data_IF_123135703773
#
_entry.id   IF_123135703773
#
_cell.length_a   1.000
_cell.length_b   1.000
_cell.length_c   1.000
_cell.angle_alpha   90.00
_cell.angle_beta   90.00
_cell.angle_gamma   90.00
#
_symmetry.space_group_name_H-M   'P 1'
#
loop_
_entity.id
_entity.type
_entity.pdbx_description
1 polymer ?
#
# COMPACT_ATOMS: atom_id res chain seq x y z
N UNK A 1 6.86 0.98 -1.21
CA UNK A 1 6.81 0.43 0.14
C UNK A 1 6.27 1.77 0.35
N UNK A 2 5.63 1.97 1.30
CA UNK A 2 5.11 3.41 2.22
C UNK A 2 5.06 3.04 3.37
N UNK A 3 5.55 4.73 3.76
CA UNK A 3 5.51 4.80 5.16
C UNK A 3 6.89 4.68 6.16
N UNK A 4 7.65 5.08 5.96
CA UNK A 4 9.43 4.60 6.67
C UNK A 4 9.73 6.16 6.98
N UNK A 5 10.41 6.55 7.96
CA UNK A 5 10.50 8.12 8.15
C UNK A 5 12.38 7.94 7.92
N UNK A 6 12.62 8.86 7.37
CA UNK A 6 14.01 8.84 7.71
C UNK A 6 14.76 8.96 8.59
N UNK A 7 13.84 9.57 9.74
CA UNK A 7 14.48 9.52 10.82
C UNK A 7 13.49 9.45 11.57
N UNK A 8 13.28 7.92 12.10
CA UNK A 8 11.77 8.02 13.20
C UNK A 8 12.18 8.73 14.46
N UNK A 9 10.89 9.33 14.75
CA UNK A 9 11.34 9.47 16.68
C UNK A 9 11.65 8.65 16.99
N UNK A 10 11.90 7.57 17.53
CA UNK A 10 12.92 6.85 17.54
C UNK A 10 13.58 6.04 17.08
N UNK A 11 15.00 5.69 17.90
CA UNK A 11 15.97 5.07 17.50
C UNK A 11 15.62 3.72 16.93
N UNK A 12 15.14 3.37 17.74
CA UNK A 12 14.43 1.80 17.71
C UNK A 12 13.50 1.48 16.42
N UNK A 13 13.30 2.24 16.16
CA UNK A 13 12.01 2.21 15.21
C UNK A 13 13.06 1.88 13.63
N UNK A 14 12.71 1.36 13.22
CA UNK A 14 13.80 0.31 11.49
C UNK A 14 12.94 0.02 10.57
N UNK A 15 13.44 0.32 9.40
CA UNK A 15 12.62 -0.57 8.12
C UNK A 15 13.08 -0.43 7.09
N UNK A 16 13.16 -1.34 5.99
CA UNK A 16 13.92 -1.16 4.96
C UNK A 16 13.42 -1.84 3.79
N UNK A 17 13.60 -1.37 2.66
CA UNK A 17 12.85 -1.85 1.34
C UNK A 17 13.73 -2.53 0.21
N UNK A 18 12.93 -3.12 -0.27
CA UNK A 18 13.94 -3.85 -1.54
C UNK A 18 12.86 -4.18 -2.85
N UNK A 19 13.08 -4.02 -3.89
CA UNK A 19 12.45 -3.69 -4.78
C UNK A 19 13.67 -4.67 -5.78
N UNK A 20 12.89 -5.61 -6.67
CA UNK A 20 13.13 -7.23 -7.35
C UNK A 20 13.45 -6.06 -8.90
N UNK A 21 14.69 -5.84 -9.20
CA UNK A 21 14.45 -5.27 -10.60
C UNK A 21 13.81 -6.49 -11.60
N UNK A 22 13.86 -7.97 -11.22
CA UNK A 22 13.57 -8.78 -12.12
C UNK A 22 12.18 -9.13 -12.36
N UNK A 23 11.58 -8.76 -11.21
CA UNK A 23 9.92 -8.58 -10.96
C UNK A 23 9.49 -7.32 -10.64
N UNK A 24 9.34 -6.09 -11.80
CA UNK A 24 8.75 -4.81 -11.92
C UNK A 24 7.17 -5.42 -11.41
N UNK A 25 7.43 -4.36 -10.06
CA UNK A 25 5.53 -4.45 -9.65
C UNK A 25 5.79 -5.05 -8.08
N UNK A 26 7.11 -5.43 -8.02
CA UNK A 26 7.27 -6.17 -6.42
C UNK A 26 7.79 -5.46 -5.56
N UNK A 27 7.43 -5.15 -4.37
CA UNK A 27 8.40 -4.87 -3.50
C UNK A 27 8.10 -5.15 -1.84
N UNK A 28 9.30 -5.82 -1.63
CA UNK A 28 9.85 -6.07 0.03
C UNK A 28 9.81 -5.17 0.57
N UNK A 29 9.52 -5.09 2.12
CA UNK A 29 9.38 -4.45 3.18
C UNK A 29 9.71 -4.99 4.31
N UNK A 30 10.65 -4.61 5.68
CA UNK A 30 10.96 -5.53 6.87
C UNK A 30 10.95 -3.91 7.57
N UNK A 31 10.04 -3.84 8.61
CA UNK A 31 10.03 -3.45 9.66
C UNK A 31 10.41 -3.49 11.16
N UNK A 32 11.02 -2.52 11.73
CA UNK A 32 10.54 -2.75 13.47
C UNK A 32 9.84 -1.47 13.67
N UNK A 33 8.62 -1.32 14.58
CA UNK A 33 7.67 -0.28 14.61
C UNK A 33 7.74 -0.12 16.20
N UNK A 34 8.03 0.84 16.80
CA UNK A 34 7.58 1.18 18.37
C UNK A 34 6.63 2.45 18.88
N UNK A 35 6.97 3.32 18.06
CA UNK A 35 6.04 4.41 18.39
C UNK A 35 5.21 5.45 17.12
N UNK A 36 5.76 4.99 15.83
CA UNK A 36 5.40 5.28 15.00
C UNK A 36 3.91 5.21 14.17
N UNK A 37 3.14 5.94 14.12
CA UNK A 37 1.42 5.85 13.69
C UNK A 37 1.47 6.16 12.14
N UNK A 38 1.17 4.54 11.79
CA UNK A 38 1.10 5.48 10.06
C UNK A 38 0.17 5.96 10.05
N UNK A 39 -0.34 7.17 8.96
CA UNK A 39 -1.61 7.68 8.74
C UNK A 39 -2.48 7.29 8.23
N UNK A 40 -3.97 7.15 7.60
CA UNK A 40 -4.41 6.83 6.71
C UNK A 40 -4.31 6.87 5.81
N UNK A 41 -4.05 5.71 4.54
CA UNK A 41 -3.38 5.68 3.88
C UNK A 41 -3.72 4.07 2.83
N UNK A 42 -3.67 4.28 1.47
CA UNK A 42 -3.87 3.06 0.65
C UNK A 42 -2.69 2.54 -0.35
N UNK A 43 -2.34 1.77 -0.94
CA UNK A 43 -1.70 1.14 -1.38
C UNK A 43 -2.64 0.71 -2.68
N UNK A 44 -1.74 0.78 -3.79
CA UNK A 44 -2.14 0.14 -5.57
C UNK A 44 -2.01 -1.03 -5.63
N UNK A 45 -1.22 -1.86 -5.09
CA UNK A 45 -0.99 -3.15 -4.52
C UNK A 45 -1.80 -3.48 -3.73
N UNK A 46 -1.33 -5.19 -4.01
CA UNK A 46 -2.11 -6.19 -2.81
C UNK A 46 -0.82 -6.08 -1.79
N UNK A 47 -1.44 -5.87 -0.43
CA UNK A 47 -0.21 -5.72 0.87
C UNK A 47 -0.25 -6.74 1.85
N UNK A 48 0.77 -7.76 1.79
CA UNK A 48 0.85 -9.02 1.94
C UNK A 48 1.84 -9.56 2.95
N UNK A 49 1.45 -9.98 4.53
CA UNK A 49 2.38 -9.93 5.09
C UNK A 49 1.94 -10.22 6.55
N UNK A 50 3.40 -10.68 7.43
CA UNK A 50 3.74 -11.28 8.67
C UNK A 50 3.74 -10.86 9.37
N UNK A 51 2.94 -11.02 10.86
CA UNK A 51 3.75 -10.04 12.13
C UNK A 51 4.92 -11.03 12.37
N UNK A 52 5.87 -11.00 12.83
CA UNK A 52 7.04 -11.51 13.23
C UNK A 52 7.33 -11.42 14.84
N UNK A 53 7.05 -10.46 15.65
CA UNK A 53 7.05 -9.93 17.16
C UNK A 53 6.10 -9.12 17.37
N UNK A 54 5.85 -9.25 18.71
CA UNK A 54 5.04 -7.90 19.05
C UNK A 54 3.25 -8.08 18.39
N UNK A 55 2.69 -6.88 17.87
CA UNK A 55 1.36 -7.07 17.86
C UNK A 55 1.08 -5.44 17.19
N UNK A 56 0.48 -5.68 15.99
CA UNK A 56 0.36 -4.08 14.93
C UNK A 56 -1.59 -3.72 15.45
N UNK A 57 -1.72 -2.74 16.03
CA UNK A 57 -3.04 -2.14 15.63
C UNK A 57 -3.23 -1.55 14.28
N UNK A 58 -4.45 -2.06 13.80
CA UNK A 58 -4.82 -0.71 12.23
C UNK A 58 -5.78 -1.03 12.41
N UNK A 59 -6.75 -0.14 11.20
CA UNK A 59 -7.76 -0.24 10.52
C UNK A 59 -8.02 0.05 9.52
N UNK A 60 -8.54 -1.40 8.91
CA UNK A 60 -9.09 -1.51 7.85
C UNK A 60 -10.68 -2.06 7.54
N UNK A 61 -11.25 -0.94 5.94
CA UNK A 61 -12.57 -1.21 5.94
C UNK A 61 -13.37 -0.52 7.00
N UNK A 62 -12.89 0.56 8.08
CA UNK A 62 -13.91 1.16 8.80
C UNK A 62 -13.78 0.22 10.06
N UNK A 63 -13.28 -1.19 10.20
CA UNK A 63 -13.29 -2.33 11.32
C UNK A 63 -11.54 -2.05 12.04
N UNK A 64 -11.49 -1.86 13.15
CA UNK A 64 -10.46 -2.07 13.90
C UNK A 64 -9.71 -3.66 14.18
N UNK A 65 -8.63 -3.95 13.76
CA UNK A 65 -7.91 -5.18 14.11
C UNK A 65 -6.94 -5.19 14.97
N UNK A 66 -6.63 -5.99 15.41
CA UNK A 66 -4.83 -6.60 16.39
C UNK A 66 -4.57 -7.60 16.23
N UNK A 67 -3.25 -6.98 15.40
CA UNK A 67 -2.74 -9.10 14.89
C UNK A 67 -1.60 -9.05 15.67
N UNK A 68 -1.69 -10.10 16.44
CA UNK A 68 -0.63 -10.67 17.35
C UNK A 68 0.80 -11.60 16.08
N UNK A 69 1.35 -11.93 17.00
CA UNK A 69 2.90 -12.37 16.86
C UNK A 69 2.06 -14.17 15.70
N UNK A 70 2.84 -14.20 14.57
CA UNK A 70 2.09 -15.25 14.05
C UNK A 70 0.94 -14.90 13.53
N UNK A 71 0.94 -13.74 12.90
CA UNK A 71 -0.89 -13.41 12.03
C UNK A 71 -0.30 -13.01 10.62
N UNK A 72 -1.29 -13.42 9.67
CA UNK A 72 -1.07 -13.18 8.38
C UNK A 72 -1.82 -11.91 8.28
N UNK A 73 -1.60 -10.56 7.55
CA UNK A 73 -2.39 -9.06 7.18
C UNK A 73 -2.60 -9.41 5.71
N UNK A 74 -3.73 -8.95 5.22
CA UNK A 74 -3.61 -9.10 3.96
C UNK A 74 -4.67 -7.83 2.83
N UNK A 75 -4.48 -7.27 2.34
CA UNK A 75 -4.75 -6.08 2.10
C UNK A 75 -4.94 -5.71 0.71
N UNK A 76 -6.14 -5.30 0.20
CA UNK A 76 -6.80 -5.46 -1.25
C UNK A 76 -6.23 -3.63 -1.67
N UNK A 77 -5.48 -3.91 -2.91
CA UNK A 77 -5.38 -2.51 -3.30
C UNK A 77 -6.77 -1.46 -3.29
N UNK A 78 -6.45 -0.28 -3.14
CA UNK A 78 -7.29 1.34 -2.87
C UNK A 78 -8.26 1.12 -1.86
N UNK A 79 -7.60 -0.14 -0.77
CA UNK A 79 -8.57 -0.09 0.52
C UNK A 79 -7.62 0.79 1.74
N UNK A 80 -8.62 2.14 2.09
CA UNK A 80 -7.80 2.52 3.57
C UNK A 80 -7.52 1.72 4.55
N UNK A 81 -6.00 2.28 5.07
CA UNK A 81 -6.01 1.55 6.50
C UNK A 81 -4.80 2.39 7.26
N UNK A 82 -5.15 2.14 8.25
CA UNK A 82 -3.85 2.71 9.30
C UNK A 82 -3.02 1.32 9.71
N UNK A 83 -1.91 1.72 10.71
CA UNK A 83 -0.86 1.00 11.25
C UNK A 83 -0.36 1.48 12.45
N UNK A 84 -0.31 0.95 13.84
CA UNK A 84 0.31 1.32 14.86
C UNK A 84 0.56 0.41 15.70
N UNK A 85 2.09 1.12 16.77
CA UNK A 85 1.97 -0.89 17.35
C UNK A 85 0.80 -0.91 18.41
N UNK A 86 0.67 -2.09 18.96
CA UNK A 86 0.11 -2.83 20.20
C UNK A 86 0.43 -2.94 21.16
N UNK A 87 1.55 -2.67 21.77
CA UNK A 87 2.54 -2.79 22.86
C UNK A 87 3.81 -2.44 22.61
N UNK A 88 4.37 -1.73 23.83
CA UNK A 88 5.05 -0.87 24.35
C UNK A 88 6.47 -1.20 23.46
N UNK A 89 6.78 -2.32 23.36
CA UNK A 89 8.39 -3.21 22.54
C UNK A 89 8.17 -3.27 20.98
N UNK A 90 6.61 -2.70 20.44
CA UNK A 90 6.43 -2.57 19.18
C UNK A 90 6.54 -3.76 18.61
N UNK A 91 6.08 -3.56 17.26
CA UNK A 91 5.63 -5.15 16.49
C UNK A 91 6.84 -4.51 15.33
N UNK A 92 7.34 -6.08 14.91
CA UNK A 92 8.21 -6.02 13.81
C UNK A 92 7.63 -7.58 12.91
N UNK A 93 7.54 -6.94 11.49
CA UNK A 93 7.13 -7.47 10.13
C UNK A 93 7.60 -7.20 8.98
N UNK A 94 7.00 -7.95 8.36
CA UNK A 94 7.34 -8.06 6.53
C UNK A 94 6.70 -8.18 5.81
N UNK A 95 6.41 -7.48 4.90
CA UNK A 95 5.51 -7.56 3.73
C UNK A 95 5.70 -8.02 2.40
N UNK A 96 5.29 -7.97 1.97
CA UNK A 96 5.20 -8.07 -0.16
C UNK A 96 4.03 -7.12 -0.42
N UNK A 97 4.42 -6.31 -1.48
CA UNK A 97 3.34 -5.31 -2.54
C UNK A 97 3.68 -5.98 -3.60
N UNK A 98 2.18 -6.15 -4.20
CA UNK A 98 2.31 -6.98 -5.62
C UNK A 98 1.17 -6.12 -6.38
N UNK A 99 1.59 -5.87 -7.78
CA UNK A 99 0.97 -4.72 -8.24
C UNK A 99 -0.27 -6.10 -8.73
N UNK A 100 -1.75 -5.27 -9.04
CA UNK A 100 -2.78 -6.58 -9.01
C UNK A 100 -2.73 -7.08 -10.69
N UNK A 101 -2.13 -6.58 -11.65
CA UNK A 101 -1.47 -6.97 -12.74
C UNK A 101 -0.64 -7.79 -12.98
N UNK A 102 0.15 -7.63 -12.30
CA UNK A 102 1.48 -8.72 -12.20
C UNK A 102 0.77 -9.86 -11.34
N UNK A 103 0.03 -9.77 -10.36
CA UNK A 103 -0.72 -10.76 -9.94
C UNK A 103 -1.13 -11.56 -10.73
N UNK A 104 -2.60 -11.10 -11.64
CA UNK A 104 -3.42 -12.00 -12.62
C UNK A 104 -1.86 -11.85 -14.05
N UNK A 105 -1.09 -11.41 -14.22
CA UNK A 105 0.22 -12.27 -14.97
C UNK A 105 0.51 -13.48 -14.72
N UNK A 106 0.67 -13.48 -13.23
CA UNK A 106 1.94 -14.94 -12.41
C UNK A 106 1.13 -15.95 -12.71
N UNK A 107 -0.31 -15.65 -12.26
CA UNK A 107 -1.00 -16.70 -11.53
C UNK A 107 -1.97 -17.11 -12.66
N UNK A 108 -2.14 -16.22 -13.85
CA UNK A 108 -3.71 -16.48 -14.91
C UNK A 108 -4.86 -16.62 -14.15
N UNK A 109 -5.05 -16.24 -13.07
CA UNK A 109 -6.11 -15.50 -12.50
C UNK A 109 -6.58 -14.63 -12.49
N UNK A 110 -7.91 -13.93 -12.46
CA UNK A 110 -7.84 -12.54 -12.71
C UNK A 110 -9.24 -12.28 -11.26
N UNK A 111 -9.47 -11.06 -10.88
CA UNK A 111 -9.94 -10.68 -9.78
C UNK A 111 -9.95 -11.10 -8.11
N UNK A 112 -8.41 -11.10 -8.17
CA UNK A 112 -7.90 -11.44 -6.88
C UNK A 112 -8.80 -10.54 -5.43
N UNK A 113 -9.54 -10.96 -4.78
CA UNK A 113 -9.58 -10.25 -3.85
C UNK A 113 -9.60 -11.25 -2.34
N UNK A 114 -8.90 -9.99 -1.14
CA UNK A 114 -8.83 -11.11 0.15
C UNK A 114 -10.27 -10.37 1.00
N UNK A 115 -11.08 -11.49 1.34
CA UNK A 115 -12.32 -11.06 2.34
C UNK A 115 -11.76 -10.44 3.63
N UNK A 116 -10.92 -11.30 4.41
CA UNK A 116 -10.47 -11.01 5.06
C UNK A 116 -9.20 -10.62 5.21
N UNK A 117 -9.38 -9.44 6.81
CA UNK A 117 -7.58 -8.65 6.17
C UNK A 117 -7.02 -9.07 7.20
N UNK A 118 -7.23 -10.08 8.47
CA UNK A 118 -6.37 -10.68 9.32
C UNK A 118 -6.87 -12.14 9.34
N UNK A 119 -5.39 -12.81 9.49
CA UNK A 119 -5.58 -14.69 9.64
C UNK A 119 -4.87 -14.34 10.95
N UNK A 120 -5.48 -15.23 12.25
CA UNK A 120 -4.33 -15.66 13.06
C UNK A 120 -3.96 -16.82 13.00
N UNK A 121 -4.17 -17.65 12.26
CA UNK A 121 -3.57 -18.95 12.35
C UNK A 121 -2.24 -19.10 12.00
N UNK A 122 -1.19 -19.93 13.17
CA UNK A 122 0.01 -19.78 12.59
C UNK A 122 0.71 -21.14 11.53
N UNK A 123 -0.28 -22.14 10.97
CA UNK A 123 -0.08 -23.13 10.33
C UNK A 123 0.15 -22.10 8.74
N UNK A 124 -0.43 -21.41 9.00
CA UNK A 124 -0.54 -20.71 7.68
C UNK A 124 0.51 -19.52 7.70
N UNK A 125 0.51 -18.38 8.50
CA UNK A 125 1.32 -17.01 9.03
C UNK A 125 3.17 -17.94 8.83
N UNK A 126 3.39 -19.22 9.57
CA UNK A 126 4.73 -19.28 9.40
C UNK A 126 5.49 -19.90 8.26
N UNK A 127 4.85 -20.34 7.37
CA UNK A 127 4.97 -20.89 5.68
C UNK A 127 5.19 -19.78 5.55
N UNK A 128 4.10 -19.16 5.25
CA UNK A 128 4.69 -18.15 4.51
C UNK A 128 5.70 -16.72 4.80
N UNK A 129 5.55 -16.39 6.24
CA UNK A 129 6.71 -15.94 6.88
C UNK A 129 8.25 -16.35 6.42
N UNK A 130 8.73 -17.89 6.22
CA UNK A 130 9.93 -17.74 6.24
C UNK A 130 9.98 -18.00 4.58
N UNK A 131 8.89 -17.84 3.79
CA UNK A 131 8.93 -17.77 2.17
C UNK A 131 9.55 -16.46 2.10
N UNK A 132 8.58 -15.33 2.91
CA UNK A 132 9.07 -14.10 2.64
C UNK A 132 10.63 -14.10 3.36
N UNK A 133 11.22 -14.36 4.31
CA UNK A 133 12.32 -14.15 4.73
C UNK A 133 13.41 -14.81 3.75
N UNK A 134 13.07 -15.85 3.03
CA UNK A 134 13.85 -16.47 2.13
C UNK A 134 14.15 -15.07 1.00
N UNK A 135 12.71 -14.97 0.57
CA UNK A 135 12.68 -14.11 -0.90
C UNK A 135 13.58 -12.73 -0.55
N UNK A 136 13.72 -12.69 0.42
CA UNK A 136 14.40 -11.36 0.67
C UNK A 136 16.05 -11.72 1.10
N UNK A 137 16.06 -12.79 1.29
CA UNK A 137 17.78 -13.18 1.04
C UNK A 137 17.90 -13.56 -0.32
N UNK A 138 17.50 -14.14 -1.17
CA UNK A 138 17.62 -14.78 -2.76
C UNK A 138 18.37 -13.72 -3.29
N UNK A 139 19.62 -13.93 -3.47
CA UNK A 139 20.36 -13.38 -4.76
C UNK A 139 19.70 -13.60 -6.17
N UNK A 140 19.80 -14.39 -6.74
CA UNK A 140 19.31 -14.65 -8.34
C UNK A 140 18.21 -15.01 -8.48
N UNK A 141 17.62 -13.62 -9.92
CA UNK A 141 16.38 -14.10 -10.18
C UNK A 141 15.63 -15.21 -10.09
N UNK A 142 16.36 -16.81 -10.54
CA UNK A 142 15.19 -18.00 -10.75
C UNK A 142 14.78 -18.15 -9.29
N UNK A 143 15.93 -18.22 -8.23
CA UNK A 143 14.84 -18.06 -6.70
C UNK A 143 14.25 -17.09 -6.38
N UNK A 144 14.27 -16.02 -6.61
CA UNK A 144 13.15 -15.01 -6.49
C UNK A 144 12.09 -15.33 -7.05
N UNK A 145 11.89 -15.66 -8.68
CA UNK A 145 10.84 -16.32 -8.86
C UNK A 145 9.37 -17.16 -8.19
N UNK A 146 10.90 -18.20 -8.34
CA UNK A 146 10.71 -19.30 -7.29
C UNK A 146 9.68 -19.44 -6.65
N UNK A 147 10.30 -18.52 -5.16
CA UNK A 147 10.29 -18.34 -4.11
C UNK A 147 8.71 -17.49 -4.27
N UNK A 148 8.57 -16.28 -5.07
CA UNK A 148 7.45 -15.77 -5.54
C UNK A 148 6.34 -16.53 -6.09
N UNK A 149 6.05 -17.31 -6.61
CA UNK A 149 5.59 -18.22 -7.30
C UNK A 149 4.85 -19.59 -6.03
N UNK A 150 5.56 -19.53 -5.04
CA UNK A 150 5.43 -20.78 -4.02
C UNK A 150 4.71 -19.68 -3.00
N UNK A 151 5.08 -18.76 -2.74
CA UNK A 151 4.22 -17.40 -2.18
C UNK A 151 3.21 -17.12 -2.68
N UNK A 152 2.14 -17.36 -3.89
CA UNK A 152 1.55 -17.38 -4.08
C UNK A 152 0.46 -18.29 -4.23
N UNK A 153 0.90 -19.52 -4.81
CA UNK A 153 0.14 -20.75 -4.25
C UNK A 153 -0.45 -20.88 -3.04
N UNK A 154 0.39 -20.40 -1.79
CA UNK A 154 0.19 -20.14 -0.29
C UNK A 154 -1.18 -19.36 -0.53
N UNK A 155 -0.75 -18.08 -0.70
CA UNK A 155 -2.24 -17.22 -0.30
C UNK A 155 -3.42 -17.24 -1.59
N UNK A 156 -3.23 -18.22 -2.72
CA UNK A 156 -4.76 -18.86 -3.26
C UNK A 156 -5.46 -19.22 -2.67
N UNK A 157 -5.49 -20.04 -1.72
CA UNK A 157 -6.61 -20.68 -1.18
C UNK A 157 -7.18 -19.26 -0.20
N UNK A 158 -6.84 -18.22 0.25
CA UNK A 158 -6.87 -17.24 1.14
C UNK A 158 -7.96 -15.96 0.02
N UNK A 159 -7.72 -15.93 -0.95
CA UNK A 159 -8.47 -15.23 -2.19
C UNK A 159 -9.41 -16.08 -2.76
N UNK A 160 -10.33 -14.89 -2.75
CA UNK A 160 -11.73 -15.28 -4.09
C UNK A 160 -11.17 -14.70 -5.14
N UNK A 161 -11.60 -15.62 -6.35
CA UNK A 161 -11.87 -15.03 -7.58
C UNK A 161 -12.80 -14.79 -8.17
N UNK A 162 -12.87 -13.40 -8.74
CA UNK A 162 -14.16 -13.04 -8.55
C UNK A 162 -14.34 -12.55 -10.64
N UNK A 163 -15.37 -13.71 -11.32
CA UNK A 163 -15.28 -13.31 -13.09
C UNK A 163 -16.12 -12.35 -13.34
N UNK A 164 -16.44 -11.87 -11.94
CA UNK A 164 -17.65 -11.22 -12.46
C UNK A 164 -17.25 -9.45 -11.99
N UNK A 165 -17.45 -8.47 -13.04
CA UNK A 165 -17.54 -7.19 -12.53
C UNK A 165 -18.56 -6.87 -10.97
N UNK A 166 -17.79 -6.02 -10.55
CA UNK A 166 -18.83 -5.25 -9.20
C UNK A 166 -20.20 -4.85 -9.44
N UNK A 167 -20.77 -5.19 -8.13
CA UNK A 167 -22.17 -4.56 -8.08
C UNK A 167 -22.21 -2.74 -8.95
N UNK A 168 -23.13 -2.60 -9.35
CA UNK A 168 -23.95 -0.74 -10.10
C UNK A 168 -23.92 -0.09 -8.48
N UNK A 169 -23.52 -0.15 -7.37
CA UNK A 169 -23.86 1.01 -6.37
C UNK A 169 -22.24 1.42 -5.90
N UNK A 170 -21.10 0.21 -6.47
CA UNK A 170 -19.34 0.74 -6.70
C UNK A 170 -19.58 1.94 -8.13
N UNK A 171 -20.39 1.05 -8.74
CA UNK A 171 -19.71 1.99 -10.34
C UNK A 171 -19.58 3.30 -10.24
N UNK A 172 -20.39 4.07 -9.85
CA UNK A 172 -20.64 5.24 -9.63
C UNK A 172 -19.06 5.80 -9.04
N UNK A 173 -18.41 5.39 -7.93
CA UNK A 173 -17.79 6.03 -7.29
C UNK A 173 -15.90 5.79 -7.92
N UNK A 174 -16.35 4.43 -9.09
CA UNK A 174 -15.21 4.06 -9.52
C UNK A 174 -14.85 5.40 -10.34
N UNK A 175 -15.78 6.02 -11.82
CA UNK A 175 -15.78 6.63 -11.89
C UNK A 175 -14.67 7.57 -11.77
N UNK A 176 -15.73 8.31 -10.31
CA UNK A 176 -14.79 9.45 -9.60
C UNK A 176 -13.22 8.94 -9.45
N UNK A 177 -12.94 7.63 -9.23
CA UNK A 177 -11.62 7.37 -8.96
C UNK A 177 -10.76 7.27 -9.66
N UNK A 178 -11.12 6.96 -10.81
CA UNK A 178 -10.66 6.70 -12.23
C UNK A 178 -10.36 8.70 -12.96
N UNK A 179 -10.97 8.58 -13.04
CA UNK A 179 -11.26 10.49 -12.92
C UNK A 179 -9.69 11.54 -12.44
N UNK A 180 -9.79 11.07 -10.52
CA UNK A 180 -9.02 11.26 -9.66
C UNK A 180 -7.45 10.98 -10.17
N UNK A 181 -7.59 9.46 -10.72
CA UNK A 181 -6.25 9.50 -10.94
C UNK A 181 -5.55 9.57 -12.55
N UNK A 182 -6.75 10.09 -13.68
CA UNK A 182 -6.24 10.83 -15.07
C UNK A 182 -6.04 12.31 -14.51
N UNK A 183 -6.10 12.64 -13.87
CA UNK A 183 -6.20 14.24 -13.32
C UNK A 183 -5.56 14.55 -12.24
N UNK A 184 -4.26 13.89 -12.03
CA UNK A 184 -3.12 14.03 -10.93
C UNK A 184 -2.82 15.26 -10.49
N UNK A 185 -2.39 15.88 -12.14
CA UNK A 185 -1.28 17.38 -11.89
C UNK A 185 -2.56 18.32 -11.88
N UNK A 186 -3.85 18.24 -12.19
CA UNK A 186 -4.80 19.27 -12.16
C UNK A 186 -5.56 19.89 -10.95
N UNK A 187 -6.10 21.07 -11.45
CA UNK A 187 -6.95 20.99 -9.73
C UNK A 187 -8.10 20.70 -9.97
N UNK A 188 -8.38 19.82 -9.25
CA UNK A 188 -9.95 19.12 -9.17
C UNK A 188 -11.07 19.83 -8.32
N UNK A 189 -12.33 19.39 -8.51
CA UNK A 189 -12.90 20.40 -8.09
C UNK A 189 -14.12 19.48 -7.58
N UNK A 190 -14.53 20.05 -6.12
CA UNK A 190 -15.97 19.14 -5.43
C UNK A 190 -17.13 18.68 -6.59
N UNK A 191 -17.52 20.04 -7.18
CA UNK A 191 -19.09 19.77 -8.18
C UNK A 191 -18.26 18.92 -9.50
N UNK A 192 -17.04 18.83 -9.88
CA UNK A 192 -17.07 18.52 -10.60
C UNK A 192 -17.18 16.66 -10.56
N UNK A 193 -16.60 16.42 -9.33
CA UNK A 193 -16.67 15.07 -8.72
C UNK A 193 -18.05 14.34 -8.69
N UNK A 194 -18.85 15.56 -7.76
CA UNK A 194 -20.00 15.14 -7.44
C UNK A 194 -21.17 15.00 -8.92
N UNK A 195 -20.61 15.56 -9.92
CA UNK A 195 -21.48 15.82 -11.03
C UNK A 195 -21.37 14.33 -11.42
N UNK A 196 -19.83 13.59 -11.68
CA UNK A 196 -19.71 12.26 -12.34
C UNK A 196 -20.75 11.08 -11.47
N UNK A 197 -20.55 11.49 -10.05
CA UNK A 197 -21.70 10.58 -9.26
C UNK A 197 -22.69 11.08 -9.28
N UNK A 198 -23.28 11.77 -10.11
CA UNK A 198 -24.82 12.27 -10.62
C UNK A 198 -25.47 12.53 -8.59
N UNK A 199 -24.57 13.28 -7.90
CA UNK A 199 -24.75 13.95 -6.82
C UNK A 199 -24.67 15.25 -6.99
N UNK A 200 -25.52 15.76 -5.55
CA UNK A 200 -24.84 17.10 -4.73
C UNK A 200 -23.89 16.65 -4.24
N UNK A 201 -22.84 17.98 -4.35
CA UNK A 201 -21.98 18.11 -3.11
C UNK A 201 -21.29 17.57 -2.26
N UNK A 202 -22.52 18.44 -1.49
CA UNK A 202 -22.82 17.55 -0.01
C UNK A 202 -23.00 15.77 0.21
N UNK A 203 -24.14 15.65 -0.75
CA UNK A 203 -24.27 13.94 -0.85
C UNK A 203 -23.15 13.27 -1.03
N UNK A 204 -22.39 13.91 -2.14
CA UNK A 204 -21.32 12.94 -2.90
C UNK A 204 -20.25 12.78 -1.59
N UNK A 205 -20.04 14.14 -1.07
CA UNK A 205 -18.82 13.62 -0.04
C UNK A 205 -19.16 13.28 1.28
N UNK A 206 -20.37 13.17 1.39
CA UNK A 206 -20.93 12.13 2.66
C UNK A 206 -20.89 10.21 2.13
N UNK A 207 -21.16 10.32 1.13
CA UNK A 207 -21.47 9.05 0.23
C UNK A 207 -20.06 8.22 -0.18
N UNK A 208 -19.54 9.39 -0.72
CA UNK A 208 -18.27 9.30 -0.90
C UNK A 208 -17.31 8.99 0.78
N UNK A 209 -17.39 9.47 1.37
CA UNK A 209 -16.93 9.05 2.76
C UNK A 209 -17.15 8.19 3.32
N UNK A 210 -18.37 7.88 3.03
CA UNK A 210 -18.99 6.38 3.78
C UNK A 210 -18.86 5.40 2.58
N UNK A 211 -18.22 5.62 1.43
CA UNK A 211 -17.89 3.91 0.94
C UNK A 211 -16.78 4.10 0.99
N UNK A 212 -15.32 4.97 0.81
CA UNK A 212 -13.65 4.69 0.66
C UNK A 212 -13.10 4.80 2.14
N UNK A 213 -13.98 5.73 3.07
CA UNK A 213 -13.72 5.46 4.60
C UNK A 213 -12.90 7.13 4.34
N UNK A 214 -12.43 7.66 3.39
CA UNK A 214 -11.41 8.90 2.84
C UNK A 214 -12.71 9.75 2.34
N UNK A 215 -11.64 11.00 2.09
CA UNK A 215 -12.52 12.29 1.62
C UNK A 215 -12.11 12.48 0.28
N UNK A 216 -12.38 12.67 -1.05
CA UNK A 216 -12.09 12.86 -2.23
C UNK A 216 -10.27 13.74 -2.08
N UNK A 217 -9.91 14.53 -1.34
CA UNK A 217 -9.10 15.00 -1.43
C UNK A 217 -7.98 14.16 -0.58
N UNK A 218 -8.27 13.46 0.30
CA UNK A 218 -6.90 12.88 0.72
C UNK A 218 -7.10 11.23 -0.25
N UNK A 219 -7.94 10.70 -1.15
CA UNK A 219 -7.56 9.83 -2.26
C UNK A 219 -6.81 10.59 -3.04
N UNK A 220 -7.22 12.09 -3.49
CA UNK A 220 -6.33 12.15 -4.71
C UNK A 220 -4.50 12.80 -4.78
N UNK A 221 -4.68 13.02 -2.67
CA UNK A 221 -3.51 13.00 -2.25
C UNK A 221 -2.44 11.52 -2.44
N UNK A 222 -3.23 10.63 -1.74
CA UNK A 222 -2.83 9.05 -2.28
C UNK A 222 -2.41 8.64 -3.56
N UNK A 223 -2.84 8.97 -4.50
CA UNK A 223 -2.44 9.00 -5.61
C UNK A 223 -1.63 9.68 -6.43
N UNK A 224 -1.32 11.00 -5.73
CA UNK A 224 -0.13 12.05 -6.37
C UNK A 224 1.27 11.41 -5.19
N UNK A 225 0.95 11.31 -4.05
CA UNK A 225 1.88 10.86 -3.64
C UNK A 225 2.70 9.43 -4.48
N UNK A 226 1.34 8.09 -5.02
CA UNK A 226 1.67 7.04 -5.16
C UNK A 226 2.72 7.27 -6.69
N UNK A 227 2.05 7.70 -7.70
CA UNK A 227 2.86 8.41 -8.76
C UNK A 227 4.21 9.16 -8.61
N UNK A 228 4.45 9.79 -7.67
CA UNK A 228 5.43 10.66 -7.06
C UNK A 228 6.55 9.21 -6.61
N UNK A 229 6.27 8.62 -6.16
CA UNK A 229 6.95 7.44 -5.27
C UNK A 229 7.46 6.72 -6.61
N UNK A 230 6.63 6.51 -7.47
CA UNK A 230 7.20 6.11 -8.73
C UNK A 230 8.14 6.76 -9.85
N UNK A 231 7.44 7.66 -9.85
CA UNK A 231 8.98 8.68 -10.72
C UNK A 231 9.88 8.02 -10.12
N UNK A 232 10.07 9.20 -8.70
CA UNK A 232 11.38 9.10 -7.70
C UNK A 232 11.96 7.70 -7.92
N UNK A 233 11.88 6.56 -8.06
CA UNK A 233 12.35 5.33 -7.95
C UNK A 233 13.09 5.18 -9.79
N UNK A 234 12.06 5.90 -10.74
CA UNK A 234 12.86 6.28 -11.88
C UNK A 234 14.00 6.93 -11.85
N UNK A 235 14.03 7.58 -10.83
CA UNK A 235 15.29 8.63 -10.68
C UNK A 235 14.80 10.47 -11.06
N UNK A 236 13.83 10.27 -11.12
CA UNK A 236 13.30 12.13 -11.31
C UNK A 236 13.59 12.45 -10.37
N UNK A 237 14.09 13.97 -11.04
CA UNK A 237 14.18 15.03 -9.51
C UNK A 237 13.11 15.19 -8.37
N UNK A 238 13.42 15.52 -7.50
CA UNK A 238 12.13 15.96 -6.49
C UNK A 238 11.18 17.12 -7.37
N UNK A 239 11.82 18.15 -7.37
CA UNK A 239 11.34 19.63 -8.17
C UNK A 239 10.34 18.80 -9.06
N UNK A 240 10.63 18.46 -10.12
CA UNK A 240 10.34 17.57 -11.05
C UNK A 240 8.91 16.97 -10.96
N UNK A 241 9.47 15.74 -9.84
CA UNK A 241 7.99 14.83 -9.66
C UNK A 241 6.77 15.92 -9.10
N UNK A 242 7.13 16.98 -8.19
CA UNK A 242 6.14 17.65 -7.40
C UNK A 242 5.40 18.26 -8.52
N UNK A 243 5.89 19.01 -9.69
CA UNK A 243 5.18 19.46 -10.29
C UNK A 243 4.40 18.94 -11.16
N UNK A 244 4.83 17.40 -11.44
CA UNK A 244 4.30 16.37 -12.58
C UNK A 244 3.23 15.84 -11.67
N UNK A 245 2.96 15.75 -10.46
CA UNK A 245 1.80 15.41 -9.72
C UNK A 245 1.00 16.21 -8.88
N UNK A 246 1.10 17.54 -9.34
CA UNK A 246 -0.06 18.75 -8.97
C UNK A 246 0.26 18.96 -7.47
N UNK A 247 1.67 18.87 -7.05
CA UNK A 247 1.93 19.38 -5.68
C UNK A 247 2.45 21.11 -5.82
N UNK A 248 2.33 21.84 -4.88
CA UNK A 248 2.86 23.67 -5.15
C UNK A 248 4.65 23.47 -5.42
N UNK A 249 5.05 22.56 -4.82
CA UNK A 249 6.70 22.72 -4.84
C UNK A 249 7.54 21.65 -4.19
N UNK A 250 8.46 21.27 -4.63
CA UNK A 250 9.67 20.01 -3.75
C UNK A 250 9.15 20.33 -2.29
N UNK A 251 9.21 21.60 -1.92
CA UNK A 251 9.11 21.20 0.03
C UNK A 251 7.66 20.48 0.54
N UNK A 252 6.46 20.70 -0.32
CA UNK A 252 5.15 20.56 -0.43
C UNK A 252 5.37 18.24 -0.48
N UNK A 253 5.98 18.46 -1.66
CA UNK A 253 6.38 17.09 -1.61
C UNK A 253 7.10 16.18 -0.69
N UNK A 254 7.95 17.11 -0.30
CA UNK A 254 9.00 16.44 1.04
C UNK A 254 8.31 16.11 2.22
N UNK A 255 7.21 17.36 2.54
CA UNK A 255 6.73 17.24 3.50
C UNK A 255 5.51 16.06 3.69
N UNK A 256 4.65 16.15 2.29
CA UNK A 256 3.49 15.37 2.19
C UNK A 256 4.16 13.51 1.83
N UNK A 257 4.92 13.43 1.67
CA UNK A 257 5.50 12.00 1.39
C UNK A 257 6.25 11.76 2.78
N UNK A 258 7.19 13.02 3.43
CA UNK A 258 7.69 12.09 4.34
C UNK A 258 6.33 11.81 5.72
N UNK A 259 4.92 12.57 5.42
CA UNK A 259 3.98 12.22 6.01
C UNK A 259 3.16 10.86 6.11
N UNK A 260 3.28 10.65 4.27
CA UNK A 260 2.93 9.41 4.38
C UNK A 260 3.60 8.27 4.16
N UNK A 261 4.92 8.37 3.71
CA UNK A 261 5.94 7.38 3.44
C UNK A 261 6.65 7.26 5.00
N UNK A 262 7.24 8.46 5.44
CA UNK A 262 7.61 8.60 6.81
C UNK A 262 9.35 8.76 6.48
N UNK A 263 9.59 8.95 4.78
CA UNK A 263 11.24 9.15 4.32
C UNK A 263 11.18 10.24 3.43
N UNK A 264 11.63 11.09 3.27
CA UNK A 264 11.99 12.23 2.78
C UNK A 264 12.35 11.48 1.34
N UNK A 265 11.86 12.06 0.32
CA UNK A 265 11.80 11.42 -1.28
C UNK A 265 13.57 11.33 -1.86
N UNK A 266 14.45 11.86 -1.07
CA UNK A 266 15.76 11.90 -1.64
C UNK A 266 16.40 10.68 -0.58
N UNK A 267 16.03 10.48 0.01
CA UNK A 267 15.99 9.05 0.81
C UNK A 267 15.67 7.97 0.11
N UNK A 268 14.06 7.88 0.16
CA UNK A 268 13.34 6.55 -1.13
C UNK A 268 14.56 6.65 -2.11
N UNK A 269 15.07 7.54 -2.96
CA UNK A 269 15.28 7.08 -4.22
C UNK A 269 17.05 6.09 -4.05
N UNK A 270 17.65 6.98 -2.82
CA UNK A 270 18.71 6.08 -2.41
C UNK A 270 18.66 4.62 -1.71
N UNK A 271 17.26 4.39 -1.44
CA UNK A 271 17.18 3.16 -1.01
C UNK A 271 17.11 2.21 -2.50
N UNK A 272 16.56 2.74 -2.98
CA UNK A 272 15.36 1.81 -4.07
C UNK A 272 16.38 1.53 -5.33
N UNK A 273 17.45 2.75 -5.19
CA UNK A 273 18.27 2.80 -6.11
C UNK A 273 19.93 2.00 -6.33
N UNK A 274 19.95 1.57 -5.14
CA UNK A 274 21.75 1.09 -5.05
C UNK A 274 20.98 -0.28 -4.75
N UNK A 275 22.06 -0.81 -5.87
CA UNK A 275 22.31 -2.52 -6.14
C UNK A 275 22.07 -3.02 -5.71
#
# INVERSE_FOLDING_TARGET
MEGVPASFPSEKDRARFQQLAELPGVELYQAHISRYAFEPHTHEAFGIGTIEAGAQRFRYRGTEYTAPENSLVMMNPDELHTGESACEEGWRYQMIYIQPQLMDELTGDRGWWFNEALLTDPRVARPLSRTLATLWQAESPLARQSLLAELLLQIRPLARMSSQGRPDARHRFDQVRDFLRANLAEPVRLDELAALASLSPWHFLRAFRQHYHVTPHQMLMAFRLYDAKQRLAQGEAAASVAAAVGLTDQAHLTRAFANRYGITPGRYQKQVRQP
#
